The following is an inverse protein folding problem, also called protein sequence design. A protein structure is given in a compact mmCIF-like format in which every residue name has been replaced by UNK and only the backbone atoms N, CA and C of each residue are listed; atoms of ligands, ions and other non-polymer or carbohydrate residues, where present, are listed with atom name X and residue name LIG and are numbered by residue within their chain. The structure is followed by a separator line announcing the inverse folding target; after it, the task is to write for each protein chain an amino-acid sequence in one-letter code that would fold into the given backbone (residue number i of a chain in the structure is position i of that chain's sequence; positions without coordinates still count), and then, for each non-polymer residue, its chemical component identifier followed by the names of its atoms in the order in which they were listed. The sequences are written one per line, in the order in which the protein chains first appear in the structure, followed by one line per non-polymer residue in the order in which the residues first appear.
data_IF_847315818628
#
_entry.id   IF_847315818628
#
_cell.length_a   1.000
_cell.length_b   1.000
_cell.length_c   1.000
_cell.angle_alpha   90.00
_cell.angle_beta   90.00
_cell.angle_gamma   90.00
#
_symmetry.space_group_name_H-M   'P 1'
#
loop_
_entity.id
_entity.type
_entity.pdbx_description
1 polymer ?
#
# COMPACT_ATOMS: atom_id res chain seq x y z
N UNK A 1 -20.61 -12.15 -33.15
CA UNK A 1 -19.25 -12.15 -31.53
C UNK A 1 -19.91 -12.04 -30.48
N UNK A 2 -20.51 -12.89 -29.76
CA UNK A 2 -21.20 -13.15 -28.82
C UNK A 2 -20.70 -12.90 -27.47
N UNK A 3 -19.68 -11.85 -26.77
CA UNK A 3 -19.03 -11.32 -25.66
C UNK A 3 -19.82 -12.61 -24.74
N UNK A 4 -19.33 -14.03 -24.46
CA UNK A 4 -20.19 -14.43 -23.28
C UNK A 4 -19.81 -13.74 -21.98
N UNK A 5 -20.60 -13.33 -21.38
CA UNK A 5 -21.18 -12.46 -20.29
C UNK A 5 -20.70 -13.44 -18.73
N UNK A 6 -19.41 -14.19 -19.10
CA UNK A 6 -18.69 -14.77 -17.99
C UNK A 6 -18.04 -13.85 -17.34
N UNK A 7 -17.63 -12.66 -17.12
CA UNK A 7 -17.65 -12.46 -15.81
C UNK A 7 -17.64 -12.58 -14.71
N UNK A 8 -18.37 -13.81 -14.27
CA UNK A 8 -18.31 -14.27 -12.96
C UNK A 8 -17.47 -13.45 -12.10
N UNK A 9 -17.70 -12.82 -11.46
CA UNK A 9 -17.18 -11.82 -10.00
C UNK A 9 -16.05 -12.76 -9.32
N UNK A 10 -15.16 -12.68 -10.01
CA UNK A 10 -13.32 -13.39 -10.07
C UNK A 10 -13.02 -13.33 -8.23
N UNK A 11 -13.82 -13.38 -7.01
CA UNK A 11 -13.87 -12.80 -5.54
C UNK A 11 -12.42 -12.98 -5.86
N UNK A 12 -12.23 -11.85 -5.26
CA UNK A 12 -10.92 -11.64 -4.56
C UNK A 12 -10.58 -12.09 -3.09
N UNK A 13 -9.72 -13.27 -2.74
CA UNK A 13 -10.14 -13.87 -1.99
C UNK A 13 -9.75 -13.18 -0.94
N UNK A 14 -9.72 -12.14 -0.63
CA UNK A 14 -8.99 -11.34 0.07
C UNK A 14 -10.30 -10.47 0.97
N UNK A 15 -11.20 -10.90 2.48
CA UNK A 15 -11.99 -10.28 3.05
C UNK A 15 -12.22 -9.12 2.81
N UNK A 16 -13.30 -8.61 2.44
CA UNK A 16 -13.75 -7.13 2.36
C UNK A 16 -12.73 -6.37 3.56
N UNK A 17 -13.27 -6.92 5.07
CA UNK A 17 -13.03 -5.84 6.18
C UNK A 17 -11.80 -5.44 5.72
N UNK A 18 -10.58 -6.20 5.79
CA UNK A 18 -9.17 -6.42 5.68
C UNK A 18 -8.74 -5.38 4.49
N UNK A 19 -9.57 -5.24 3.68
CA UNK A 19 -9.24 -4.04 2.94
C UNK A 19 -10.05 -2.47 2.96
N UNK A 20 -10.93 -2.92 3.73
CA UNK A 20 -11.60 -1.67 4.80
C UNK A 20 -10.77 -0.73 5.47
N UNK A 21 -9.62 -1.46 6.73
CA UNK A 21 -9.40 -1.28 7.32
C UNK A 21 -8.02 -0.70 6.67
N UNK A 22 -7.40 -1.55 5.80
CA UNK A 22 -6.42 -0.31 5.12
C UNK A 22 -7.03 0.92 4.54
N UNK A 23 -8.18 1.05 3.71
CA UNK A 23 -8.46 2.38 3.68
C UNK A 23 -8.28 3.37 4.90
N UNK A 24 -9.01 2.88 5.93
CA UNK A 24 -8.83 3.55 7.11
C UNK A 24 -7.35 4.22 7.89
N UNK A 25 -6.49 3.04 7.60
CA UNK A 25 -4.66 3.50 7.63
C UNK A 25 -4.75 4.09 7.18
N UNK A 26 -4.73 3.89 5.76
CA UNK A 26 -3.74 4.87 5.11
C UNK A 26 -4.37 6.25 5.04
N UNK A 27 -5.75 6.68 5.01
CA UNK A 27 -6.76 7.84 5.08
C UNK A 27 -6.04 8.25 6.58
N UNK A 28 -5.84 8.09 7.68
CA UNK A 28 -5.21 8.45 9.05
C UNK A 28 -3.87 8.58 8.17
N UNK A 29 -2.87 8.55 7.73
CA UNK A 29 -1.51 8.42 7.49
C UNK A 29 -1.36 10.08 6.57
N UNK A 30 -2.68 9.80 5.47
CA UNK A 30 -2.95 11.29 4.84
C UNK A 30 -2.90 12.33 5.35
N UNK A 31 -3.55 12.19 6.28
CA UNK A 31 -4.92 13.22 7.12
C UNK A 31 -3.03 13.55 8.47
N UNK A 32 -2.97 12.51 8.81
CA UNK A 32 -1.31 13.28 9.40
C UNK A 32 -0.58 13.77 8.66
N UNK A 33 -0.44 13.51 7.58
CA UNK A 33 0.48 14.32 6.46
C UNK A 33 0.14 15.70 6.10
N UNK A 34 -1.05 15.94 5.97
CA UNK A 34 -1.74 17.01 5.42
C UNK A 34 -1.52 18.10 6.56
N UNK A 35 -1.84 17.80 8.02
CA UNK A 35 -1.39 18.28 9.63
C UNK A 35 -0.47 18.83 9.44
N UNK A 36 0.84 18.22 9.15
CA UNK A 36 2.27 18.50 8.82
C UNK A 36 2.82 19.64 8.34
N UNK A 37 1.60 19.65 6.95
CA UNK A 37 2.08 20.46 5.84
C UNK A 37 0.95 21.90 6.09
N UNK A 38 0.36 21.75 7.27
CA UNK A 38 -0.82 22.70 7.63
C UNK A 38 -2.14 22.81 6.69
N UNK A 39 -2.53 21.98 5.60
CA UNK A 39 -3.57 21.49 4.75
C UNK A 39 -4.48 22.14 5.67
N UNK A 40 -5.92 22.72 4.73
CA UNK A 40 -7.12 22.93 5.52
C UNK A 40 -7.55 21.82 5.72
N UNK A 41 -8.97 21.42 5.91
CA UNK A 41 -9.94 20.49 5.88
C UNK A 41 -9.73 19.31 4.40
N UNK A 42 -10.29 20.86 3.60
CA UNK A 42 -10.57 20.06 2.54
C UNK A 42 -9.36 19.50 1.54
N UNK A 43 -8.28 20.38 1.91
CA UNK A 43 -6.84 19.57 1.43
C UNK A 43 -6.41 18.39 2.41
N UNK A 44 -6.92 18.18 3.97
CA UNK A 44 -6.46 16.89 4.77
C UNK A 44 -7.38 15.81 3.57
N UNK A 45 -8.83 16.33 3.45
CA UNK A 45 -9.83 15.46 2.88
C UNK A 45 -9.11 14.48 1.53
N UNK A 46 -8.73 15.59 0.57
CA UNK A 46 -8.62 15.18 -0.55
C UNK A 46 -7.13 14.56 -0.46
N UNK A 47 -6.04 14.67 0.29
CA UNK A 47 -5.10 13.97 0.49
C UNK A 47 -5.30 11.98 1.24
N UNK A 48 -6.09 12.20 2.59
CA UNK A 48 -6.59 10.95 2.84
C UNK A 48 -7.21 10.01 2.08
N UNK A 49 -7.72 10.26 0.81
CA UNK A 49 -8.83 10.02 0.06
C UNK A 49 -7.81 9.20 -1.19
N UNK A 50 -6.86 10.78 -1.82
CA UNK A 50 -5.58 9.93 -2.68
C UNK A 50 -4.74 8.83 -1.80
N UNK A 51 -4.48 8.63 -0.92
CA UNK A 51 -3.22 8.24 0.28
C UNK A 51 -4.43 6.45 0.31
N UNK A 52 -5.59 6.71 0.76
CA UNK A 52 -6.46 5.29 1.02
C UNK A 52 -6.82 4.99 -0.03
N UNK A 53 -7.06 5.50 -1.58
CA UNK A 53 -7.54 4.88 -2.46
C UNK A 53 -7.05 4.69 -3.55
N UNK A 54 -5.91 5.46 -3.62
CA UNK A 54 -5.36 6.03 -4.84
C UNK A 54 -4.51 4.92 -5.93
N UNK A 55 -3.97 3.75 -4.55
CA UNK A 55 -2.91 2.56 -4.96
C UNK A 55 -4.15 1.56 -6.25
N UNK A 56 -5.38 1.61 -4.87
CA UNK A 56 -6.40 1.00 -5.61
C UNK A 56 -6.62 1.18 -6.95
N UNK A 57 -6.60 2.64 -7.13
CA UNK A 57 -7.10 2.97 -8.20
C UNK A 57 -6.08 2.99 -9.53
N UNK A 58 -4.78 2.68 -9.39
CA UNK A 58 -3.27 2.84 -9.88
C UNK A 58 -3.58 1.39 -10.34
N UNK A 59 -3.78 0.10 -10.00
CA UNK A 59 -4.07 -1.01 -10.07
C UNK A 59 -5.24 -1.26 -10.79
N UNK A 60 -6.13 -0.90 -11.14
CA UNK A 60 -7.17 -1.02 -11.94
C UNK A 60 -7.17 -0.38 -12.70
N UNK A 61 -6.69 1.17 -13.21
CA UNK A 61 -6.16 1.72 -14.14
C UNK A 61 -5.14 1.19 -15.38
N UNK A 62 -4.02 0.10 -14.02
CA UNK A 62 -3.07 -0.50 -14.99
C UNK A 62 -3.78 -1.78 -15.37
N UNK A 63 -4.49 -2.67 -14.87
CA UNK A 63 -4.92 -4.03 -15.41
C UNK A 63 -5.73 -4.13 -15.95
N UNK A 64 -7.22 -2.93 -16.22
CA UNK A 64 -7.71 -2.64 -16.98
C UNK A 64 -8.78 -4.13 -16.88
N UNK A 65 -9.03 -4.97 -16.00
CA UNK A 65 -9.77 -6.07 -15.75
C UNK A 65 -10.44 -5.91 -14.74
N UNK A 66 -11.62 -6.24 -14.74
CA UNK A 66 -12.88 -5.64 -13.76
C UNK A 66 -13.01 -4.25 -13.66
N UNK A 67 -14.09 -4.22 -12.69
CA UNK A 67 -14.32 -2.78 -12.19
C UNK A 67 -13.56 -1.98 -11.35
N UNK A 68 -13.53 -0.74 -11.75
CA UNK A 68 -12.50 0.23 -11.13
C UNK A 68 -13.41 -0.12 -9.38
N UNK A 69 -12.12 -0.16 -8.41
CA UNK A 69 -12.71 -0.57 -7.55
C UNK A 69 -13.19 0.88 -6.52
N UNK A 70 -12.89 1.85 -6.94
CA UNK A 70 -13.64 2.95 -6.43
C UNK A 70 -15.20 3.18 -6.67
N UNK A 71 -15.28 2.84 -7.71
CA UNK A 71 -16.60 2.83 -8.49
C UNK A 71 -17.46 1.74 -7.69
N UNK A 72 -17.12 0.27 -7.57
CA UNK A 72 -17.81 -0.98 -7.00
C UNK A 72 -17.34 -1.14 -5.62
N UNK A 73 -16.90 -0.34 -4.76
CA UNK A 73 -17.09 -0.42 -3.54
C UNK A 73 -17.51 1.18 -2.93
N UNK A 74 -19.24 0.77 -2.57
CA UNK A 74 -19.51 2.14 -2.24
C UNK A 74 -19.18 2.71 -0.92
N UNK A 75 -18.45 1.72 -0.04
CA UNK A 75 -18.23 2.05 1.42
C UNK A 75 -16.92 2.83 1.36
N UNK A 76 -16.04 2.70 0.61
CA UNK A 76 -14.60 2.89 0.30
C UNK A 76 -14.14 4.58 0.65
N UNK A 77 -14.95 5.34 -0.28
CA UNK A 77 -15.00 6.41 -0.24
C UNK A 77 -15.89 7.37 0.79
N UNK A 78 -16.97 6.95 1.38
CA UNK A 78 -17.49 7.53 2.13
C UNK A 78 -16.48 7.09 3.44
N UNK A 79 -16.06 5.90 3.56
CA UNK A 79 -14.86 5.80 4.72
C UNK A 79 -13.97 6.52 4.89
N UNK A 80 -13.08 6.27 4.04
CA UNK A 80 -12.22 7.54 3.60
C UNK A 80 -12.63 9.00 4.28
N UNK A 81 -13.62 9.47 3.59
CA UNK A 81 -14.09 10.80 3.92
C UNK A 81 -14.29 11.08 5.51
N UNK A 82 -14.84 9.80 6.05
CA UNK A 82 -15.53 9.92 7.52
C UNK A 82 -14.40 9.71 8.17
N UNK A 83 -13.72 9.22 7.78
CA UNK A 83 -12.01 8.90 8.51
C UNK A 83 -11.36 10.23 8.94
N UNK A 84 -11.09 11.24 7.62
CA UNK A 84 -10.58 12.43 7.12
C UNK A 84 -10.79 13.47 8.50
N UNK A 85 -12.13 13.44 8.09
CA UNK A 85 -13.35 14.40 8.99
C UNK A 85 -12.87 14.16 10.62
N UNK A 86 -13.17 13.12 10.80
CA UNK A 86 -13.00 12.95 12.42
C UNK A 86 -11.31 12.82 13.16
N UNK A 87 -10.28 12.37 12.49
CA UNK A 87 -9.36 13.06 12.70
C UNK A 87 -8.47 14.02 12.86
N UNK A 88 -8.93 14.43 11.53
CA UNK A 88 -8.90 16.22 11.52
C UNK A 88 -9.55 17.37 12.17
N UNK A 89 -10.62 16.75 13.18
CA UNK A 89 -11.94 17.63 13.78
C UNK A 89 -10.96 17.33 15.32
N UNK A 90 -10.77 16.12 15.20
CA UNK A 90 -10.62 15.93 16.87
C UNK A 90 -8.93 15.68 16.81
N UNK A 91 -7.93 16.17 17.02
CA UNK A 91 -6.53 15.93 16.74
C UNK A 91 -6.36 15.35 17.99
N UNK A 92 -6.41 15.52 19.51
CA UNK A 92 -6.30 14.55 20.13
C UNK A 92 -6.56 13.02 20.51
N UNK A 93 -7.01 12.31 18.91
CA UNK A 93 -6.94 10.89 19.14
C UNK A 93 -5.67 10.29 18.30
N UNK A 94 -5.17 11.26 18.28
CA UNK A 94 -3.58 10.41 17.55
C UNK A 94 -2.35 12.12 18.30
N UNK A 95 -1.84 11.74 19.67
CA UNK A 95 -0.87 12.01 20.56
C UNK A 95 0.38 11.94 19.52
N UNK A 96 0.74 11.13 18.93
CA UNK A 96 2.67 11.14 18.57
C UNK A 96 2.53 10.62 17.05
N UNK A 97 2.17 11.17 15.94
CA UNK A 97 1.56 11.31 14.73
C UNK A 97 3.17 11.29 13.93
N UNK A 98 4.20 11.45 14.38
CA UNK A 98 5.50 11.18 14.04
C UNK A 98 6.06 9.19 13.88
N UNK A 99 5.45 8.82 15.35
CA UNK A 99 5.39 7.32 15.03
C UNK A 99 4.15 6.50 14.54
N UNK A 100 3.14 7.29 14.80
CA UNK A 100 1.84 6.67 13.86
C UNK A 100 1.61 6.53 12.31
N UNK A 101 2.51 7.39 11.86
CA UNK A 101 2.51 7.43 10.49
C UNK A 101 3.24 6.33 9.94
N UNK A 102 4.43 5.60 10.09
CA UNK A 102 5.29 4.73 9.82
C UNK A 102 4.54 3.54 9.74
N UNK A 103 3.52 3.66 10.89
CA UNK A 103 3.10 2.23 11.29
C UNK A 103 2.14 1.59 10.53
N UNK A 104 1.00 2.96 10.48
CA UNK A 104 0.00 2.38 9.45
C UNK A 104 0.59 2.64 7.97
N UNK A 105 1.53 3.04 7.30
CA UNK A 105 1.60 3.18 6.02
C UNK A 105 2.31 1.33 5.99
N UNK A 106 2.92 0.91 7.25
CA UNK A 106 3.54 -0.22 7.07
C UNK A 106 1.97 -1.33 6.96
N UNK A 107 1.09 -1.03 7.73
CA UNK A 107 0.08 -1.75 7.79
C UNK A 107 -0.56 -1.62 6.46
N UNK A 108 -0.98 -0.49 6.05
CA UNK A 108 -1.73 -0.70 4.52
C UNK A 108 -0.91 -0.93 3.43
N UNK A 109 0.63 -0.44 3.91
CA UNK A 109 1.03 -1.73 2.55
C UNK A 109 1.56 -2.79 2.49
N UNK A 110 1.13 -3.57 3.64
CA UNK A 110 1.08 -5.39 3.64
C UNK A 110 0.07 -5.83 3.07
N UNK A 111 -1.49 -4.90 3.67
CA UNK A 111 -2.64 -4.91 2.87
C UNK A 111 -2.49 -5.19 1.15
N UNK A 112 -2.17 -3.83 1.11
CA UNK A 112 -2.65 -3.21 -0.41
C UNK A 112 -1.32 -4.84 -1.14
N UNK A 113 -0.70 -4.66 -0.89
CA UNK A 113 0.09 -5.66 -1.77
C UNK A 113 -0.06 -6.73 -1.58
N UNK A 114 -0.71 -7.52 -0.95
CA UNK A 114 -1.69 -8.87 -0.86
C UNK A 114 -3.06 -8.64 -1.77
N UNK A 115 -3.81 -7.38 -1.89
CA UNK A 115 -4.85 -7.00 -2.26
C UNK A 115 -4.41 -6.87 -4.18
N UNK A 116 -3.73 -6.51 -4.10
CA UNK A 116 -3.22 -6.04 -5.47
C UNK A 116 -2.25 -7.16 -6.01
N UNK A 117 -2.04 -7.98 -5.45
CA UNK A 117 -0.89 -9.08 -6.10
C UNK A 117 -2.23 -10.13 -6.29
N UNK A 118 -3.15 -10.62 -5.25
CA UNK A 118 -4.36 -10.84 -5.38
C UNK A 118 -5.36 -11.21 -6.79
N UNK A 119 -6.12 -10.06 -7.08
CA UNK A 119 -6.44 -9.33 -8.20
C UNK A 119 -5.81 -9.71 -9.21
N UNK A 120 -4.51 -9.82 -9.42
CA UNK A 120 -3.82 -10.19 -10.66
C UNK A 120 -3.59 -11.51 -10.82
N UNK A 121 -3.45 -12.32 -9.86
CA UNK A 121 -3.35 -13.34 -9.48
C UNK A 121 -4.96 -14.31 -10.19
N UNK A 122 -6.10 -13.07 -10.18
CA UNK A 122 -7.79 -14.06 -9.75
C UNK A 122 -7.92 -13.96 -11.49
N UNK A 123 -7.08 -12.90 -12.11
CA UNK A 123 -7.11 -12.60 -13.25
C UNK A 123 -6.31 -13.13 -14.58
N UNK A 124 -5.42 -14.14 -13.82
CA UNK A 124 -4.61 -15.24 -14.79
C UNK A 124 -3.15 -14.44 -15.12
N UNK A 125 -3.02 -13.15 -14.45
CA UNK A 125 -1.47 -13.03 -14.94
C UNK A 125 -0.43 -13.27 -14.58
N UNK A 126 0.67 -13.22 -15.59
CA UNK A 126 1.81 -14.13 -15.60
C UNK A 126 2.19 -13.11 -13.96
N UNK A 127 3.22 -13.95 -12.77
CA UNK A 127 3.66 -14.17 -11.50
C UNK A 127 4.30 -13.00 -11.58
N UNK A 128 4.89 -12.25 -12.71
CA UNK A 128 6.10 -11.13 -12.36
C UNK A 128 4.98 -9.72 -12.70
N UNK A 129 3.76 -10.01 -13.15
CA UNK A 129 2.76 -9.45 -13.70
C UNK A 129 1.84 -9.13 -11.94
N UNK A 130 1.92 -10.40 -11.44
CA UNK A 130 1.15 -10.38 -9.83
C UNK A 130 1.85 -9.61 -8.79
N UNK A 131 3.12 -9.71 -8.93
CA UNK A 131 4.42 -8.88 -8.14
C UNK A 131 4.15 -7.49 -8.46
N UNK A 132 4.22 -7.09 -9.35
CA UNK A 132 4.09 -5.57 -10.16
C UNK A 132 2.77 -5.27 -9.63
N UNK A 133 2.05 -5.59 -9.52
CA UNK A 133 0.26 -5.10 -9.34
C UNK A 133 0.47 -4.67 -7.58
N UNK A 134 0.89 -6.13 -7.00
CA UNK A 134 1.04 -6.19 -5.47
C UNK A 134 2.03 -4.77 -5.08
N UNK A 135 2.97 -4.46 -5.69
CA UNK A 135 3.82 -3.46 -5.26
C UNK A 135 3.23 -1.91 -5.87
N UNK A 136 2.74 -1.65 -7.04
CA UNK A 136 1.77 -0.42 -7.12
C UNK A 136 1.08 -0.37 -6.69
N UNK A 137 0.23 -1.41 -6.34
CA UNK A 137 -1.54 -0.93 -5.18
C UNK A 137 -0.82 -0.51 -3.48
N UNK A 138 0.19 -1.26 -3.53
CA UNK A 138 1.13 -0.90 -1.73
C UNK A 138 1.68 0.42 -1.79
N UNK A 139 2.41 1.01 -2.94
CA UNK A 139 2.69 1.44 -2.72
C UNK A 139 2.19 3.42 -3.06
N UNK A 140 1.42 2.98 -4.14
CA UNK A 140 0.29 3.93 -4.78
C UNK A 140 0.07 5.02 -4.20
N UNK A 141 -0.41 4.55 -3.67
CA UNK A 141 -1.51 5.93 -2.21
C UNK A 141 -0.03 6.37 -1.49
N UNK A 142 1.02 6.26 -0.97
CA UNK A 142 1.89 6.66 -0.16
C UNK A 142 2.82 7.41 -1.17
N UNK A 143 3.00 7.15 -2.90
CA UNK A 143 3.61 7.55 -3.72
C UNK A 143 2.73 9.21 -4.02
N UNK A 144 1.13 9.36 -4.45
CA UNK A 144 0.80 9.93 -4.66
C UNK A 144 0.61 11.10 -3.35
N UNK A 145 0.58 10.58 -2.53
CA UNK A 145 0.48 11.61 -1.23
C UNK A 145 1.62 12.29 -1.18
N UNK A 146 3.05 11.39 -1.19
CA UNK A 146 4.45 12.36 -0.84
C UNK A 146 4.15 13.05 -2.52
N UNK A 147 3.83 12.55 -3.41
CA UNK A 147 4.07 13.51 -4.61
C UNK A 147 3.80 14.73 -4.52
N UNK A 148 2.24 14.63 -4.27
CA UNK A 148 1.33 16.10 -3.78
C UNK A 148 1.92 16.90 -3.34
N UNK A 149 2.47 16.70 -2.20
CA UNK A 149 3.64 17.26 -1.26
C UNK A 149 4.50 17.50 -1.59
N UNK A 150 4.97 17.45 -2.37
CA UNK A 150 6.44 17.83 -2.98
C UNK A 150 7.52 17.34 -2.50
N UNK A 151 7.37 16.12 -2.18
CA UNK A 151 8.52 15.19 -1.27
C UNK A 151 8.80 14.02 -1.80
N UNK A 152 10.32 13.32 -1.33
CA UNK A 152 10.57 12.24 -1.99
C UNK A 152 9.98 11.71 -1.02
N UNK A 153 9.25 10.59 -2.12
CA UNK A 153 8.27 9.29 -1.21
C UNK A 153 9.23 8.53 -0.85
N UNK A 154 8.52 8.06 0.42
CA UNK A 154 9.07 7.35 1.33
C UNK A 154 9.41 5.71 0.65
N UNK A 155 9.29 5.30 -0.67
CA UNK A 155 9.68 4.38 -1.01
C UNK A 155 11.26 4.17 -1.35
N UNK A 156 11.39 5.57 -2.25
CA UNK A 156 12.77 5.93 -2.75
C UNK A 156 13.55 6.65 -1.53
N UNK A 157 13.50 6.42 -0.28
CA UNK A 157 14.52 6.71 0.44
C UNK A 157 15.07 5.52 1.12
N UNK A 158 16.00 5.61 1.23
CA UNK A 158 17.42 3.95 2.02
C UNK A 158 16.86 3.29 3.15
N UNK A 159 16.05 3.69 4.12
CA UNK A 159 16.10 2.95 4.87
C UNK A 159 14.71 1.75 4.42
N UNK A 160 13.48 2.10 4.01
CA UNK A 160 12.42 1.54 3.40
C UNK A 160 12.68 0.41 2.22
N UNK A 161 12.69 -0.80 2.71
CA UNK A 161 12.26 -2.22 2.10
C UNK A 161 11.13 -2.66 1.86
N UNK A 162 10.77 -2.84 0.06
CA UNK A 162 9.41 -2.94 -0.10
C UNK A 162 9.59 -4.21 -0.79
N UNK A 163 10.61 -5.25 -0.56
CA UNK A 163 10.31 -6.45 -0.89
C UNK A 163 9.11 -7.52 -0.42
N UNK A 164 8.98 -6.99 0.73
CA UNK A 164 7.45 -7.88 0.74
C UNK A 164 6.53 -8.80 0.05
N UNK A 165 6.43 -7.69 -1.26
CA UNK A 165 5.62 -7.87 -2.49
C UNK A 165 5.85 -9.14 -2.89
N UNK A 166 6.81 -9.45 -3.29
CA UNK A 166 7.30 -10.52 -3.12
C UNK A 166 6.79 -12.17 -2.59
N UNK A 167 6.84 -11.87 -1.13
CA UNK A 167 6.55 -13.01 -0.43
C UNK A 167 4.99 -13.60 -0.65
N UNK A 168 3.96 -12.73 -0.95
CA UNK A 168 2.51 -13.03 -1.17
C UNK A 168 2.17 -14.12 -2.41
N UNK A 169 2.29 -13.02 -3.38
CA UNK A 169 3.08 -14.47 -4.48
C UNK A 169 3.45 -15.64 -4.84
N UNK A 170 4.46 -15.24 -3.89
CA UNK A 170 5.27 -17.25 -3.85
C UNK A 170 4.74 -17.97 -2.78
N UNK A 171 3.90 -17.07 -1.64
CA UNK A 171 3.16 -18.35 -0.90
C UNK A 171 1.72 -18.42 -1.66
N UNK A 172 1.08 -17.84 -2.22
CA UNK A 172 -0.01 -17.98 -2.87
C UNK A 172 0.49 -19.39 -4.02
N UNK A 173 1.31 -19.07 -5.02
CA UNK A 173 1.60 -20.29 -6.00
C UNK A 173 2.26 -20.91 -5.64
N UNK A 174 2.69 -20.97 -4.48
CA UNK A 174 3.58 -22.38 -4.05
C UNK A 174 2.22 -23.66 -3.35
N UNK A 175 1.06 -23.13 -3.51
CA UNK A 175 -0.38 -23.62 -2.81
C UNK A 175 0.28 -24.12 -1.26
N UNK A 176 1.05 -23.58 -0.65
CA UNK A 176 0.90 -24.08 0.67
C UNK A 176 0.09 -23.42 1.75
N UNK A 177 -0.19 -22.35 1.49
CA UNK A 177 -1.15 -21.98 2.51
C UNK A 177 -2.58 -21.54 1.38
N UNK A 178 -3.26 -20.92 2.19
CA UNK A 178 -4.87 -20.07 1.68
C UNK A 178 -4.35 -18.46 1.87
N UNK A 179 -4.87 -17.91 0.66
CA UNK A 179 -4.52 -16.72 0.62
C UNK A 179 -4.96 -16.08 1.70
N UNK A 180 -5.49 -16.16 3.02
CA UNK A 180 -6.31 -15.02 4.17
C UNK A 180 -4.59 -15.80 5.06
N UNK A 181 -4.14 -16.64 5.06
CA UNK A 181 -2.82 -17.39 5.66
C UNK A 181 -1.48 -16.73 4.99
N UNK A 182 -1.47 -16.36 3.62
CA UNK A 182 -0.51 -16.08 2.94
C UNK A 182 -0.52 -14.49 3.23
N UNK A 183 -1.58 -13.93 3.46
CA UNK A 183 -1.86 -12.12 3.27
C UNK A 183 -1.24 -12.00 4.85
N UNK A 184 -1.35 -12.74 5.92
CA UNK A 184 -1.11 -12.31 7.44
C UNK A 184 0.35 -12.49 7.12
N UNK A 185 1.36 -13.80 6.55
CA UNK A 185 2.42 -13.79 6.27
C UNK A 185 3.18 -13.06 5.64
N UNK A 186 2.56 -12.14 4.99
CA UNK A 186 3.00 -11.14 3.80
C UNK A 186 2.99 -9.99 4.92
N UNK A 187 1.84 -9.86 5.74
CA UNK A 187 1.85 -8.30 6.60
C UNK A 187 2.58 -8.61 7.63
N UNK A 188 3.20 -9.54 8.67
CA UNK A 188 4.01 -10.30 9.47
C UNK A 188 5.44 -9.82 8.95
N UNK A 189 5.85 -10.51 7.55
CA UNK A 189 7.11 -9.91 7.04
C UNK A 189 7.40 -8.42 6.87
N UNK A 190 6.45 -7.96 6.08
CA UNK A 190 6.58 -6.75 5.77
C UNK A 190 6.51 -5.73 7.35
N UNK A 191 5.75 -6.11 8.10
CA UNK A 191 6.40 -5.69 9.79
C UNK A 191 7.32 -5.42 10.06
N UNK A 192 7.94 -7.07 9.71
CA UNK A 192 9.11 -7.39 11.13
C UNK A 192 10.00 -6.79 9.78
N UNK A 193 10.54 -6.78 8.41
CA UNK A 193 11.55 -6.26 7.90
C UNK A 193 11.57 -4.62 7.79
N UNK A 194 10.45 -3.92 8.14
CA UNK A 194 10.63 -2.67 8.26
C UNK A 194 11.13 -2.48 9.69
N UNK A 195 10.08 -2.73 11.04
CA UNK A 195 10.84 -2.94 12.48
C UNK A 195 12.76 -3.19 11.93
N UNK A 196 12.58 -4.46 11.50
CA UNK A 196 14.36 -4.46 11.67
C UNK A 196 15.13 -3.36 11.57
N UNK A 197 14.48 -3.05 9.69
CA UNK A 197 15.34 -1.61 9.38
C UNK A 197 15.51 -0.77 9.58
N UNK A 198 14.57 0.09 10.36
CA UNK A 198 14.58 0.72 11.20
C UNK A 198 15.11 0.10 12.52
N UNK A 199 15.09 -0.74 13.45
CA UNK A 199 15.62 -1.02 14.32
C UNK A 199 17.27 -0.88 14.32
N UNK A 200 17.84 -1.81 13.21
CA UNK A 200 19.21 -1.45 13.10
C UNK A 200 19.93 -0.44 11.72
N UNK A 201 19.26 0.71 11.76
CA UNK A 201 19.44 1.39 10.71
C UNK A 201 19.72 0.76 9.10
N UNK A 202 19.63 0.07 8.97
CA UNK A 202 20.01 -0.49 7.54
C UNK A 202 19.15 -0.01 6.17
N UNK A 203 20.84 0.50 5.45
CA UNK A 203 20.36 1.64 4.35
C UNK A 203 20.93 1.01 2.82
N UNK A 204 20.18 1.10 2.16
CA UNK A 204 20.54 0.60 0.89
C UNK A 204 21.77 1.21 0.31
N UNK A 205 22.80 0.32 -0.38
CA UNK A 205 24.04 0.79 -0.30
C UNK A 205 23.96 1.76 -1.23
N UNK A 206 24.43 3.14 -1.31
CA UNK A 206 24.51 4.10 -2.96
C UNK A 206 25.90 3.44 -3.50
N UNK A 207 25.96 4.85 -4.75
CA UNK A 207 27.12 4.82 -5.65
C UNK A 207 28.14 4.58 -4.36
N UNK A 208 28.29 5.58 -3.73
CA UNK A 208 29.87 6.31 -2.90
C UNK A 208 29.74 5.05 -2.25
N UNK A 209 29.17 4.21 -1.63
CA UNK A 209 29.33 2.89 -0.69
C UNK A 209 29.41 1.47 -1.53
N UNK A 210 29.36 1.61 -2.78
CA UNK A 210 29.79 0.48 -3.71
C UNK A 210 30.96 0.86 -4.28
N UNK A 211 31.09 1.84 -4.35
CA UNK A 211 32.46 2.32 -4.88
C UNK A 211 33.93 2.55 -3.81
N UNK A 212 33.03 2.79 -2.34
CA UNK A 212 34.19 2.38 -1.63
C UNK A 212 34.50 0.56 -1.07
N UNK A 213 33.73 0.09 -1.51
CA UNK A 213 33.76 -1.34 -0.85
C UNK A 213 34.75 -1.76 -2.41
N UNK A 214 34.52 -1.67 -3.80
CA UNK A 214 35.24 -1.90 -4.94
C UNK A 214 36.18 -1.11 -4.50
N UNK A 215 36.90 -0.10 -4.02
CA UNK A 215 38.21 0.66 -3.86
C UNK A 215 39.41 -0.11 -2.62
N UNK A 216 38.22 -0.72 -1.61
CA UNK A 216 38.94 -1.20 -0.80
C UNK A 216 39.55 -2.81 -0.93
N UNK A 217 39.25 -2.99 -1.87
CA UNK A 217 39.76 -4.91 -2.02
C UNK A 217 40.76 -4.92 -3.34
N UNK A 218 41.36 -3.14 -3.55
CA UNK A 218 42.90 -3.40 -4.39
C UNK A 218 43.52 -2.96 -3.34
#
# INVERSE_FOLDING_TARGET
MTVTSHATDAMVAIPFWLEMFAVVAASISGVLVAREHKLDLVGAVALAVVCGLGGGLLRDMTLQVGNVYILNQPMALPLSIATAAIIYIFPAIVDKPEKLIPLLDIISVGIYAATGADKALVYGFAPAVCIMMGFFTAVGGGMLRDGFMGVVPGIFQRTNFYAXXXSYVCLVMSGIMSNVAALVVCVVVTMGLRWLSLRFDIKSPTEEDIARFLHRKK
#
